data_IF_144988595032
#
_entry.id   IF_144988595032
#
_cell.length_a   1.000
_cell.length_b   1.000
_cell.length_c   1.000
_cell.angle_alpha   90.00
_cell.angle_beta   90.00
_cell.angle_gamma   90.00
#
_symmetry.space_group_name_H-M   'P 1'
#
loop_
_entity.id
_entity.type
_entity.pdbx_description
1 polymer ?
#
# COMPACT_ATOMS: atom_id res chain seq x y z
N UNK A 1 2.55 -23.49 -0.45
CA UNK A 1 1.64 -22.83 -1.47
C UNK A 1 2.39 -22.82 -2.55
N UNK A 2 1.86 -23.13 -4.05
CA UNK A 2 2.59 -23.07 -5.43
C UNK A 2 1.77 -21.73 -6.16
N UNK A 3 2.65 -20.95 -7.05
CA UNK A 3 2.08 -19.60 -7.85
C UNK A 3 0.66 -19.61 -7.90
N UNK A 4 -0.07 -20.59 -9.13
CA UNK A 4 -1.44 -20.69 -9.21
C UNK A 4 -2.38 -20.80 -8.00
N UNK A 5 -2.17 -21.06 -6.65
CA UNK A 5 -2.69 -21.18 -5.65
C UNK A 5 -2.68 -19.98 -4.92
N UNK A 6 -1.42 -19.57 -4.96
CA UNK A 6 -1.67 -18.11 -3.92
C UNK A 6 -2.03 -17.16 -5.07
N UNK A 7 -2.02 -16.84 -6.79
CA UNK A 7 -2.81 -15.83 -7.41
C UNK A 7 -4.42 -16.23 -7.17
N UNK A 8 -4.95 -17.68 -6.87
CA UNK A 8 -6.26 -17.80 -6.29
C UNK A 8 -6.67 -17.09 -5.20
N UNK A 9 -5.83 -17.47 -4.06
CA UNK A 9 -6.14 -16.65 -2.90
C UNK A 9 -5.77 -15.26 -2.89
N UNK A 10 -5.11 -14.47 -3.69
CA UNK A 10 -5.46 -13.33 -3.88
C UNK A 10 -6.77 -12.36 -4.60
N UNK A 11 -7.04 -12.99 -5.44
CA UNK A 11 -7.92 -13.12 -6.10
C UNK A 11 -9.41 -12.85 -5.18
N UNK A 12 -9.38 -14.36 -4.46
CA UNK A 12 -10.47 -14.31 -4.14
C UNK A 12 -10.23 -13.08 -2.62
N UNK A 13 -9.21 -12.77 -1.77
CA UNK A 13 -9.02 -11.25 -1.19
C UNK A 13 -9.45 -10.24 -1.81
N UNK A 14 -8.90 -10.01 -3.46
CA UNK A 14 -9.94 -8.68 -3.97
C UNK A 14 -11.29 -9.16 -4.16
N UNK A 15 -12.05 -9.81 -4.16
CA UNK A 15 -13.87 -10.18 -4.29
C UNK A 15 -13.97 -9.75 -2.61
N UNK A 16 -13.29 -9.97 -1.88
CA UNK A 16 -13.71 -9.92 -0.58
C UNK A 16 -13.25 -8.55 0.34
N UNK A 17 -12.48 -7.65 -0.40
CA UNK A 17 -12.39 -6.58 -0.25
C UNK A 17 -13.26 -5.56 -0.55
N UNK A 18 -13.82 -6.07 -1.83
CA UNK A 18 -15.02 -5.17 -2.36
C UNK A 18 -16.19 -5.99 -1.82
N UNK A 19 -16.36 -6.99 -1.06
CA UNK A 19 -17.48 -6.94 -0.33
C UNK A 19 -18.42 -6.76 0.35
N UNK A 20 -19.67 -7.07 1.10
CA UNK A 20 -20.28 -6.53 2.01
C UNK A 20 -20.34 -7.37 3.19
N UNK A 21 -19.13 -7.81 3.47
CA UNK A 21 -19.20 -9.22 4.43
C UNK A 21 -18.74 -8.25 5.83
N UNK A 22 -19.68 -8.59 6.78
CA UNK A 22 -19.95 -8.00 8.33
C UNK A 22 -18.36 -7.58 9.11
N UNK A 23 -17.68 -8.81 8.87
CA UNK A 23 -16.53 -8.30 9.31
C UNK A 23 -15.23 -7.35 8.73
N UNK A 24 -15.87 -7.53 7.88
CA UNK A 24 -14.56 -6.28 6.99
C UNK A 24 -15.17 -4.98 6.95
N UNK A 25 -16.36 -4.84 6.67
CA UNK A 25 -17.21 -3.32 6.71
C UNK A 25 -17.08 -2.70 8.43
N UNK A 26 -17.28 -3.81 9.55
CA UNK A 26 -16.58 -3.57 11.02
C UNK A 26 -14.65 -2.91 10.99
N UNK A 27 -14.17 -3.96 10.02
CA UNK A 27 -12.58 -3.41 10.23
C UNK A 27 -12.68 -2.31 10.01
N UNK A 28 -13.08 -1.94 8.48
CA UNK A 28 -13.06 -0.33 7.86
C UNK A 28 -13.77 0.73 8.99
N UNK A 29 -14.51 -0.10 9.47
CA UNK A 29 -15.14 1.49 10.65
C UNK A 29 -13.90 1.73 11.51
N UNK A 30 -13.43 0.19 12.31
CA UNK A 30 -12.68 0.50 13.36
C UNK A 30 -11.14 1.18 13.22
N UNK A 31 -11.05 1.02 12.07
CA UNK A 31 -9.84 1.38 11.23
C UNK A 31 -9.95 3.20 11.33
N UNK A 32 -11.00 3.54 10.73
CA UNK A 32 -11.39 4.83 10.63
C UNK A 32 -11.22 5.55 11.99
N UNK A 33 -12.01 5.43 12.93
CA UNK A 33 -12.03 5.45 14.60
C UNK A 33 -10.83 5.61 14.93
N UNK A 34 -9.88 4.34 14.92
CA UNK A 34 -8.23 4.65 15.19
C UNK A 34 -7.25 5.36 14.65
N UNK A 35 -8.04 5.63 13.53
CA UNK A 35 -6.67 7.06 12.68
C UNK A 35 -7.96 7.82 11.85
N UNK A 36 -8.13 8.88 12.94
CA UNK A 36 -8.89 10.05 11.93
C UNK A 36 -8.67 10.85 10.54
N UNK A 37 -7.57 10.43 10.02
CA UNK A 37 -7.09 10.50 8.86
C UNK A 37 -7.74 9.20 7.81
N UNK A 38 -8.34 8.15 8.17
CA UNK A 38 -8.78 7.13 7.59
C UNK A 38 -10.47 7.52 7.51
N UNK A 39 -10.69 8.39 6.68
CA UNK A 39 -11.81 8.56 6.38
C UNK A 39 -12.62 7.81 5.24
N UNK A 40 -13.80 7.67 5.64
CA UNK A 40 -14.14 6.14 4.86
C UNK A 40 -14.03 6.76 3.28
N UNK A 41 -14.31 7.81 2.62
CA UNK A 41 -14.21 7.76 1.16
C UNK A 41 -12.27 7.37 0.44
N UNK A 42 -11.17 7.57 1.65
CA UNK A 42 -9.99 7.03 1.26
C UNK A 42 -9.80 5.76 1.52
N UNK A 43 -10.39 4.77 2.71
CA UNK A 43 -10.51 3.79 3.01
C UNK A 43 -10.91 3.11 1.93
N UNK A 44 -12.11 3.37 1.19
CA UNK A 44 -13.13 2.88 -0.11
C UNK A 44 -11.98 2.71 -1.25
N UNK A 45 -11.06 4.31 -1.21
CA UNK A 45 -10.64 4.74 -2.47
C UNK A 45 -9.39 3.77 -2.91
N UNK A 46 -8.65 3.22 -1.54
CA UNK A 46 -7.36 2.40 -1.37
C UNK A 46 -7.57 1.04 -1.86
N UNK A 47 -9.34 0.39 -0.95
CA UNK A 47 -9.42 -0.77 -1.70
C UNK A 47 -9.76 -0.79 -2.53
N UNK A 48 -10.40 0.14 -3.64
CA UNK A 48 -11.04 -0.63 -5.08
C UNK A 48 -9.62 0.12 -5.78
N UNK A 49 -8.52 0.21 -5.48
CA UNK A 49 -7.58 0.46 -6.20
C UNK A 49 -6.72 -0.88 -6.07
N UNK A 50 -6.53 -1.18 -5.02
CA UNK A 50 -5.65 -2.88 -4.40
C UNK A 50 -6.84 -3.40 -5.31
N UNK A 51 -7.95 -3.53 -5.32
CA UNK A 51 -9.13 -4.66 -5.73
C UNK A 51 -8.92 -4.76 -7.18
N UNK A 52 -9.25 -3.87 -7.81
CA UNK A 52 -9.48 -3.57 -9.52
C UNK A 52 -8.16 -3.53 -10.11
N UNK A 53 -6.68 -3.12 -9.29
CA UNK A 53 -5.75 -3.15 -10.39
C UNK A 53 -5.07 -3.91 -9.90
N UNK A 54 -4.45 -4.44 -8.34
CA UNK A 54 -3.73 -5.42 -8.29
C UNK A 54 -3.75 -6.73 -8.08
N UNK A 55 -5.02 -6.96 -7.65
CA UNK A 55 -5.62 -7.74 -7.17
C UNK A 55 -6.63 -9.21 -8.39
N UNK A 56 -6.53 -8.65 -9.41
CA UNK A 56 -7.20 -9.05 -10.42
C UNK A 56 -6.12 -10.15 -10.77
N UNK A 57 -6.61 -11.69 -11.43
CA UNK A 57 -6.12 -12.87 -11.71
C UNK A 57 -5.15 -12.31 -13.10
N UNK A 58 -5.73 -11.68 -14.20
CA UNK A 58 -4.80 -11.34 -15.25
C UNK A 58 -3.57 -10.11 -15.14
N UNK A 59 -3.68 -9.21 -14.15
CA UNK A 59 -2.73 -8.26 -13.66
C UNK A 59 -1.42 -9.38 -12.76
N UNK A 60 -2.37 -10.03 -11.66
CA UNK A 60 -1.27 -11.07 -10.94
C UNK A 60 -0.49 -11.66 -12.20
N UNK A 61 -1.05 -12.70 -13.28
CA UNK A 61 -0.50 -13.68 -13.80
C UNK A 61 0.53 -12.43 -14.92
N UNK A 62 0.51 -11.54 -15.16
CA UNK A 62 0.70 -10.75 -16.03
C UNK A 62 1.95 -10.37 -15.20
N UNK A 63 1.72 -9.94 -14.29
CA UNK A 63 3.11 -9.30 -13.04
C UNK A 63 4.19 -10.37 -12.53
N UNK A 64 3.30 -11.60 -12.15
CA UNK A 64 4.53 -12.89 -11.88
C UNK A 64 5.29 -13.38 -13.26
N UNK A 65 4.56 -13.48 -14.51
CA UNK A 65 5.29 -13.59 -15.82
C UNK A 65 6.71 -12.43 -15.68
N UNK A 66 6.32 -11.33 -15.71
CA UNK A 66 7.31 -10.32 -16.03
C UNK A 66 8.25 -10.28 -15.06
N UNK A 67 7.97 -10.86 -13.99
CA UNK A 67 8.90 -10.63 -13.12
C UNK A 67 9.97 -12.37 -12.61
N UNK A 68 9.59 -12.99 -13.76
CA UNK A 68 9.66 -14.47 -13.94
C UNK A 68 9.82 -15.22 -12.04
N UNK A 69 8.33 -15.14 -11.81
CA UNK A 69 8.14 -15.52 -10.87
C UNK A 69 7.81 -17.17 -10.77
N UNK A 70 8.77 -17.94 -10.36
CA UNK A 70 8.49 -19.56 -10.49
C UNK A 70 7.36 -20.05 -9.69
N UNK A 71 6.88 -21.18 -10.98
CA UNK A 71 5.86 -22.32 -10.19
C UNK A 71 5.82 -22.26 -8.30
N UNK A 72 6.80 -22.63 -8.05
CA UNK A 72 7.02 -23.27 -6.72
C UNK A 72 8.73 -22.44 -6.16
N UNK A 73 8.74 -21.76 -5.19
CA UNK A 73 9.25 -21.25 -4.65
C UNK A 73 10.33 -22.41 -3.85
N UNK A 74 10.97 -23.16 -4.33
CA UNK A 74 12.00 -24.23 -3.17
C UNK A 74 12.65 -23.58 -2.30
N UNK A 75 13.21 -22.45 -1.94
CA UNK A 75 14.12 -21.89 -0.98
C UNK A 75 13.16 -20.40 -0.43
N UNK A 76 12.47 -20.92 0.33
CA UNK A 76 11.22 -19.68 1.04
C UNK A 76 12.02 -18.79 2.20
N UNK A 77 12.37 -17.50 2.07
CA UNK A 77 13.38 -16.57 2.81
C UNK A 77 12.06 -16.21 3.73
N UNK A 78 11.92 -15.89 4.93
CA UNK A 78 11.69 -15.32 5.98
C UNK A 78 12.37 -13.61 5.76
N UNK A 79 11.37 -12.74 5.28
CA UNK A 79 11.30 -11.75 4.99
C UNK A 79 10.80 -10.66 6.21
N UNK A 80 11.54 -9.93 6.43
CA UNK A 80 10.53 -8.81 7.49
C UNK A 80 10.31 -7.33 7.03
N UNK A 81 8.84 -6.96 7.27
CA UNK A 81 8.40 -6.22 6.62
C UNK A 81 8.34 -5.16 7.42
N UNK A 82 8.47 -3.58 7.93
CA UNK A 82 8.36 -2.47 8.24
C UNK A 82 7.31 -1.59 7.59
N UNK A 83 5.97 -1.82 8.07
CA UNK A 83 5.20 -1.42 7.31
C UNK A 83 4.37 0.02 7.81
N UNK A 84 4.52 0.89 6.65
CA UNK A 84 4.37 2.72 7.21
C UNK A 84 2.42 2.93 7.64
N UNK A 85 1.69 3.95 7.90
CA UNK A 85 0.58 3.78 8.32
C UNK A 85 0.32 5.55 8.24
N UNK A 86 0.84 5.70 7.14
CA UNK A 86 0.57 7.53 6.51
C UNK A 86 -0.97 7.71 5.60
N UNK A 87 -1.30 6.52 4.91
CA UNK A 87 -2.24 6.10 4.01
C UNK A 87 -3.05 4.87 4.51
N UNK A 88 -4.15 4.42 3.82
CA UNK A 88 -4.84 3.30 4.19
C UNK A 88 -4.33 2.47 3.28
N UNK A 89 -3.57 0.93 3.88
CA UNK A 89 -2.99 0.60 3.12
C UNK A 89 -1.91 0.33 2.62
N UNK A 90 -1.30 1.05 2.66
CA UNK A 90 0.04 1.81 2.24
C UNK A 90 1.29 0.35 1.94
N UNK A 91 1.17 -0.23 3.19
CA UNK A 91 2.52 -1.66 3.29
C UNK A 91 1.89 -2.74 2.29
N UNK A 92 0.92 -2.40 1.82
CA UNK A 92 -0.16 -3.74 1.22
C UNK A 92 0.69 -4.11 -0.18
N UNK A 93 1.08 -3.39 -1.10
CA UNK A 93 2.17 -4.14 -2.14
C UNK A 93 3.46 -4.78 -1.44
N UNK A 94 3.91 -4.53 -0.24
CA UNK A 94 5.11 -4.78 0.08
C UNK A 94 4.80 -6.51 0.79
N UNK A 95 3.44 -6.23 1.49
CA UNK A 95 3.36 -8.15 1.88
C UNK A 95 2.62 -8.57 0.65
N UNK A 96 2.40 -8.14 -0.16
CA UNK A 96 1.87 -8.65 -1.73
C UNK A 96 3.03 -9.68 -2.22
N UNK A 97 4.38 -8.44 -2.58
CA UNK A 97 5.18 -9.22 -3.21
C UNK A 97 6.01 -9.85 -2.69
N UNK A 98 5.85 -9.91 -1.11
CA UNK A 98 6.70 -11.39 -0.31
C UNK A 98 6.09 -12.55 -0.61
N UNK A 99 4.03 -12.43 -0.23
CA UNK A 99 3.40 -13.40 -0.46
C UNK A 99 3.42 -13.70 -1.94
N UNK A 100 3.35 -13.30 -2.89
CA UNK A 100 3.12 -13.79 -4.31
C UNK A 100 4.88 -14.49 -5.16
N UNK A 101 5.30 -14.09 -4.71
CA UNK A 101 6.98 -14.68 -4.86
C UNK A 101 7.30 -15.90 -3.57
N UNK A 102 6.27 -16.09 -2.92
CA UNK A 102 6.37 -17.64 -2.16
C UNK A 102 7.51 -17.17 -1.18
N UNK A 103 7.61 -16.14 -0.49
CA UNK A 103 8.57 -15.96 0.73
C UNK A 103 7.76 -16.30 1.85
N UNK A 104 7.77 -15.83 3.06
CA UNK A 104 6.98 -16.09 4.47
C UNK A 104 7.69 -14.45 5.17
N UNK A 105 6.52 -14.05 5.57
CA UNK A 105 6.43 -12.54 5.66
C UNK A 105 6.63 -12.54 7.63
N UNK A 106 7.51 -11.86 8.05
CA UNK A 106 7.14 -11.48 9.71
C UNK A 106 7.49 -9.56 9.83
N UNK A 107 5.92 -9.12 9.77
CA UNK A 107 5.25 -7.97 9.70
C UNK A 107 5.31 -7.21 11.24
N UNK A 108 6.11 -5.65 11.01
CA UNK A 108 5.26 -4.84 11.42
C UNK A 108 5.23 -3.80 11.39
N UNK A 109 3.39 -4.13 11.74
CA UNK A 109 2.47 -2.80 11.40
C UNK A 109 3.11 -1.22 11.98
N UNK A 110 2.62 0.09 11.51
CA UNK A 110 2.26 0.75 11.98
C UNK A 110 1.45 0.70 13.02
N UNK A 111 1.55 1.76 14.03
CA UNK A 111 0.40 1.98 14.99
C UNK A 111 -0.72 2.42 14.38
N UNK A 112 -0.63 3.53 13.07
CA UNK A 112 -1.81 4.28 12.60
C UNK A 112 -2.17 3.32 11.29
N UNK A 113 -1.63 2.38 11.20
CA UNK A 113 -2.26 1.34 10.09
C UNK A 113 -1.87 -0.32 10.39
N UNK A 114 -2.53 -0.54 11.55
CA UNK A 114 -2.91 -1.95 11.65
C UNK A 114 -3.86 -2.71 11.20
N UNK A 115 -5.07 -1.63 11.85
CA UNK A 115 -6.45 -2.72 11.60
C UNK A 115 -6.62 -3.26 10.39
N UNK A 116 -6.49 -2.87 8.94
CA UNK A 116 -6.75 -3.07 8.00
C UNK A 116 -6.28 -3.99 7.21
N UNK A 117 -4.66 -4.26 7.69
CA UNK A 117 -3.94 -5.20 7.03
C UNK A 117 -3.89 -6.17 7.92
N UNK A 118 -4.31 -6.11 9.01
CA UNK A 118 -4.10 -7.34 9.78
C UNK A 118 -5.29 -8.22 9.73
N UNK A 119 -6.53 -7.83 9.31
CA UNK A 119 -7.59 -7.89 9.03
C UNK A 119 -7.65 -8.98 7.99
N UNK A 120 -7.28 -8.18 6.95
CA UNK A 120 -6.91 -9.05 5.70
C UNK A 120 -5.99 -10.05 5.42
N UNK A 121 -4.68 -10.39 6.40
CA UNK A 121 -4.03 -11.57 6.23
C UNK A 121 -4.55 -12.45 7.53
N UNK A 122 -5.66 -11.93 8.69
CA UNK A 122 -6.25 -13.00 9.17
C UNK A 122 -7.60 -13.34 8.41
N UNK A 123 -7.98 -12.96 7.55
CA UNK A 123 -9.28 -13.20 6.58
C UNK A 123 -8.27 -14.82 5.55
N UNK A 124 -7.36 -14.61 5.11
CA UNK A 124 -6.51 -15.18 4.29
C UNK A 124 -6.40 -16.67 4.89
N UNK A 125 -5.64 -16.41 6.71
CA UNK A 125 -5.50 -17.72 7.25
C UNK A 125 -6.51 -18.35 7.51
N UNK A 126 -7.73 -17.67 7.59
CA UNK A 126 -9.06 -18.54 7.67
C UNK A 126 -9.10 -19.13 6.72
N UNK A 127 -9.12 -18.56 5.59
CA UNK A 127 -9.23 -19.66 4.13
C UNK A 127 -8.34 -20.78 4.00
N UNK A 128 -7.33 -20.55 4.69
CA UNK A 128 -6.15 -20.96 4.40
C UNK A 128 -5.25 -21.32 5.27
N UNK A 129 -5.72 -21.69 6.50
CA UNK A 129 -4.78 -22.71 7.71
C UNK A 129 -3.22 -22.73 7.52
N UNK A 130 -3.08 -23.64 6.48
CA UNK A 130 -1.19 -23.34 6.44
C UNK A 130 -0.30 -22.18 6.59
N UNK A 131 -1.11 -21.02 6.27
CA UNK A 131 -0.82 -20.01 6.15
C UNK A 131 -0.02 -19.06 7.50
N UNK A 132 -0.17 -19.69 8.31
CA UNK A 132 -0.61 -19.44 10.03
C UNK A 132 1.20 -19.34 10.32
N UNK A 133 1.71 -20.15 10.08
CA UNK A 133 3.37 -20.51 9.94
C UNK A 133 3.93 -19.37 8.95
N UNK A 134 3.29 -19.00 7.69
CA UNK A 134 3.75 -17.87 6.81
C UNK A 134 4.15 -16.58 6.65
N UNK A 135 2.96 -16.12 7.84
CA UNK A 135 2.38 -14.57 7.72
C UNK A 135 2.35 -14.17 9.11
N UNK A 136 2.95 -13.40 10.05
CA UNK A 136 3.08 -13.36 10.85
C UNK A 136 3.24 -12.06 11.37
N UNK A 137 2.50 -11.48 12.58
CA UNK A 137 2.87 -9.88 13.11
C UNK A 137 3.12 -10.19 14.38
N UNK A 138 4.47 -9.26 14.59
CA UNK A 138 5.58 -9.04 15.58
C UNK A 138 6.27 -7.60 15.94
N UNK A 139 5.99 -7.35 17.01
CA UNK A 139 6.92 -6.02 17.45
C UNK A 139 8.08 -5.80 17.05
N UNK A 140 8.99 -7.14 16.98
CA UNK A 140 10.30 -6.97 16.85
C UNK A 140 10.48 -7.96 15.72
N UNK A 141 11.29 -7.37 14.53
CA UNK A 141 12.21 -8.15 13.55
C UNK A 141 13.26 -8.80 14.19
N UNK A 142 13.18 -10.25 13.71
CA UNK A 142 14.86 -10.72 14.30
C UNK A 142 14.56 -12.15 13.32
N UNK A 143 15.74 -12.54 12.89
CA UNK A 143 15.91 -13.92 12.28
C UNK A 143 15.27 -13.79 11.01
N UNK A 144 15.38 -12.64 10.54
CA UNK A 144 14.41 -12.82 9.08
C UNK A 144 16.41 -12.75 8.39
N UNK A 145 15.71 -13.32 6.63
CA UNK A 145 16.74 -13.67 5.73
C UNK A 145 16.88 -12.18 4.88
N UNK A 146 16.13 -10.82 5.20
CA UNK A 146 15.79 -9.60 4.66
C UNK A 146 15.37 -8.73 4.90
N UNK A 147 15.11 -7.15 4.61
CA UNK A 147 14.41 -6.51 5.30
C UNK A 147 13.57 -5.75 4.46
N UNK A 148 12.32 -5.44 4.22
CA UNK A 148 12.60 -4.58 3.75
C UNK A 148 11.28 -3.61 4.44
N UNK A 149 11.66 -2.32 4.96
CA UNK A 149 11.39 -1.05 5.84
C UNK A 149 10.78 0.36 4.71
N UNK A 150 9.90 0.96 5.37
CA UNK A 150 9.26 1.75 5.01
C UNK A 150 9.04 2.88 5.94
N UNK A 151 9.56 3.85 5.41
CA UNK A 151 9.30 4.84 7.26
C UNK A 151 9.21 6.70 6.83
N UNK A 152 9.66 7.19 7.95
CA UNK A 152 10.10 8.38 7.77
C UNK A 152 11.49 8.66 7.31
N UNK A 153 11.96 10.34 7.38
CA UNK A 153 13.18 10.12 7.03
C UNK A 153 14.00 10.06 8.43
N UNK A 154 13.56 10.09 9.60
CA UNK A 154 14.32 9.57 11.01
C UNK A 154 14.04 8.41 11.35
N UNK A 155 13.10 7.55 11.18
CA UNK A 155 12.97 5.94 10.84
C UNK A 155 14.19 5.70 10.02
N UNK A 156 14.20 5.96 8.91
CA UNK A 156 15.16 5.23 7.95
C UNK A 156 17.13 5.06 8.40
N UNK A 157 17.23 5.76 9.13
CA UNK A 157 18.66 6.44 9.69
C UNK A 157 18.49 4.96 10.70
N UNK A 158 17.64 4.50 11.38
CA UNK A 158 17.68 3.21 12.48
C UNK A 158 17.33 2.20 11.78
N UNK A 159 16.50 2.06 10.47
CA UNK A 159 16.80 0.35 9.50
C UNK A 159 17.50 0.85 8.83
N UNK A 160 18.85 1.44 8.60
CA UNK A 160 19.81 1.44 8.12
C UNK A 160 21.30 0.44 9.11
N UNK A 161 21.03 1.23 10.02
CA UNK A 161 21.99 0.76 11.21
C UNK A 161 21.51 -0.62 11.62
N UNK A 162 20.18 -0.80 11.88
CA UNK A 162 19.63 -1.80 12.19
C UNK A 162 19.34 -3.28 11.45
N UNK A 163 19.37 -3.08 10.41
CA UNK A 163 19.37 -3.89 9.08
C UNK A 163 20.62 -3.35 8.01
N UNK A 164 21.62 -3.04 8.38
CA UNK A 164 22.78 -2.97 7.29
C UNK A 164 23.43 -4.50 7.46
N UNK A 165 23.95 -5.08 8.03
CA UNK A 165 24.32 -6.40 7.98
C UNK A 165 23.39 -7.74 7.15
N UNK A 166 22.29 -7.23 6.90
CA UNK A 166 21.24 -8.49 5.99
C UNK A 166 20.90 -7.69 4.44
N UNK A 167 20.74 -7.95 3.92
CA UNK A 167 19.75 -7.73 2.56
C UNK A 167 18.93 -6.84 2.75
N UNK A 168 18.82 -5.86 2.59
CA UNK A 168 17.64 -4.79 2.70
C UNK A 168 16.96 -3.60 1.79
N UNK A 169 16.08 -3.82 1.54
CA UNK A 169 15.54 -2.54 1.12
C UNK A 169 14.55 -1.28 1.63
N UNK A 170 15.22 -0.08 2.01
CA UNK A 170 15.05 1.14 2.72
C UNK A 170 14.31 1.73 2.06
N UNK A 171 13.21 1.93 2.42
CA UNK A 171 12.39 3.16 1.33
C UNK A 171 12.03 4.46 2.01
N UNK A 172 13.18 5.66 2.25
CA UNK A 172 12.71 6.82 2.90
C UNK A 172 11.18 7.82 2.15
N UNK A 173 10.76 8.50 3.16
CA UNK A 173 9.67 9.67 2.10
C UNK A 173 10.38 10.21 1.31
N UNK A 174 9.44 10.50 0.29
CA UNK A 174 9.77 10.95 -1.16
C UNK A 174 8.59 11.94 -1.38
N UNK A 175 8.31 13.25 -1.95
CA UNK A 175 7.59 14.18 -2.56
C UNK A 175 7.92 14.20 -3.67
N UNK A 176 6.07 14.61 -4.38
CA UNK A 176 6.39 14.40 -5.80
C UNK A 176 6.00 16.22 -5.85
N UNK A 177 6.37 16.54 -7.37
CA UNK A 177 6.41 18.38 -7.62
C UNK A 177 5.78 18.02 -9.11
N UNK A 178 4.74 18.85 -9.41
CA UNK A 178 4.04 18.90 -10.61
C UNK A 178 4.72 20.34 -11.58
N UNK A 179 5.01 20.09 -12.68
CA UNK A 179 5.38 21.07 -13.78
C UNK A 179 3.87 21.40 -14.58
N UNK A 180 3.58 22.81 -14.61
CA UNK A 180 2.70 23.30 -15.55
C UNK A 180 2.82 24.46 -16.62
N UNK A 181 2.46 24.10 -17.84
CA UNK A 181 2.89 24.88 -18.51
C UNK A 181 1.90 26.09 -19.13
N UNK A 182 0.88 25.72 -18.22
CA UNK A 182 -0.04 27.29 -18.79
C UNK A 182 -1.23 26.44 -19.62
N UNK A 183 -1.21 25.45 -20.32
CA UNK A 183 -2.13 24.87 -21.45
C UNK A 183 -2.32 23.49 -21.06
N UNK A 184 -2.53 23.28 -19.71
CA UNK A 184 -3.46 22.03 -18.97
C UNK A 184 -5.29 22.49 -19.32
N UNK A 185 -5.55 21.13 -20.31
CA UNK A 185 -6.79 20.65 -19.88
C UNK A 185 -7.47 20.86 -18.85
N UNK A 186 -9.36 21.12 -18.29
CA UNK A 186 -9.39 21.03 -16.87
C UNK A 186 -9.55 19.49 -16.57
N UNK A 187 -9.77 18.65 -17.53
CA UNK A 187 -9.34 17.71 -17.13
C UNK A 187 -7.71 17.11 -16.27
N UNK A 188 -6.77 17.65 -17.33
CA UNK A 188 -5.62 17.82 -16.56
C UNK A 188 -5.40 17.90 -14.98
N UNK A 189 -6.16 19.10 -14.71
CA UNK A 189 -5.98 19.51 -13.81
C UNK A 189 -6.98 19.36 -12.57
N UNK A 190 -7.95 18.28 -12.75
CA UNK A 190 -8.82 17.64 -11.99
C UNK A 190 -7.74 16.54 -11.68
N UNK A 191 -7.22 15.74 -12.51
CA UNK A 191 -6.41 14.49 -12.18
C UNK A 191 -5.09 15.29 -11.05
N UNK A 192 -4.22 16.25 -11.61
CA UNK A 192 -3.71 17.23 -10.57
C UNK A 192 -4.26 17.27 -9.22
N UNK A 193 -5.48 17.64 -8.98
CA UNK A 193 -6.27 18.08 -7.65
C UNK A 193 -6.26 16.74 -6.83
N UNK A 194 -6.72 15.33 -7.39
CA UNK A 194 -6.45 14.38 -6.99
C UNK A 194 -5.29 14.14 -6.51
N UNK A 195 -4.11 14.18 -7.17
CA UNK A 195 -2.65 13.90 -7.09
C UNK A 195 -2.47 14.97 -5.48
N UNK A 196 -3.03 16.07 -5.61
CA UNK A 196 -2.69 16.78 -4.37
C UNK A 196 -3.66 16.81 -3.09
N UNK A 197 -4.48 16.05 -3.01
CA UNK A 197 -5.50 16.06 -1.96
C UNK A 197 -6.19 14.79 -1.55
N UNK A 198 -5.84 13.77 -2.53
CA UNK A 198 -6.10 12.20 -2.30
C UNK A 198 -4.96 12.01 -1.00
N UNK A 199 -5.95 11.54 0.04
CA UNK A 199 -5.19 11.47 1.54
C UNK A 199 -4.73 12.59 2.44
N UNK A 200 -5.62 13.51 2.22
CA UNK A 200 -4.80 14.80 2.64
C UNK A 200 -3.36 15.42 2.13
N UNK A 201 -3.02 14.76 0.92
CA UNK A 201 -1.43 14.73 0.78
C UNK A 201 -0.50 14.13 1.53
N UNK A 202 -1.13 13.15 2.22
CA UNK A 202 -0.05 12.72 3.46
C UNK A 202 0.81 11.00 2.65
N UNK A 203 0.12 11.07 1.59
CA UNK A 203 0.80 9.97 0.58
C UNK A 203 2.79 10.61 0.03
N UNK A 204 3.57 9.31 0.18
CA UNK A 204 4.83 9.58 -0.01
C UNK A 204 4.61 9.91 -2.08
N UNK A 205 3.95 9.91 -2.59
CA UNK A 205 3.61 10.54 -4.33
C UNK A 205 2.72 11.49 -4.18
N UNK A 206 1.74 11.65 -2.94
CA UNK A 206 0.93 13.14 -3.66
C UNK A 206 1.66 14.13 -3.95
N UNK A 207 1.51 15.23 -4.31
CA UNK A 207 2.04 16.25 -5.40
C UNK A 207 1.96 17.28 -3.94
N UNK A 208 3.04 17.50 -3.84
CA UNK A 208 3.66 18.94 -2.75
C UNK A 208 3.86 20.26 -3.04
N UNK A 209 4.08 19.98 -4.20
CA UNK A 209 4.80 21.40 -5.09
C UNK A 209 4.45 21.51 -6.41
N UNK A 210 3.78 22.63 -6.80
CA UNK A 210 3.86 23.15 -7.94
C UNK A 210 4.18 24.06 -8.72
N UNK A 211 5.01 24.05 -9.76
CA UNK A 211 5.89 24.57 -10.71
C UNK A 211 5.01 25.18 -11.52
N UNK A 212 5.45 26.77 -11.90
CA UNK A 212 4.30 27.28 -13.25
C UNK A 212 5.29 28.34 -13.99
N UNK A 213 4.91 28.59 -15.07
CA UNK A 213 5.58 29.79 -16.00
C UNK A 213 5.15 31.15 -15.13
N UNK A 214 6.03 32.50 -15.23
CA UNK A 214 5.79 33.67 -14.98
C UNK A 214 4.51 33.79 -15.29
N UNK A 215 3.30 34.49 -14.36
CA UNK A 215 2.19 35.27 -14.70
C UNK A 215 1.30 33.99 -14.94
N UNK A 216 1.49 33.13 -14.61
CA UNK A 216 0.44 31.88 -14.74
C UNK A 216 -0.85 31.73 -14.52
N UNK A 217 -2.34 32.00 -14.72
CA UNK A 217 -3.17 32.11 -14.25
C UNK A 217 -3.81 30.73 -13.75
N UNK A 218 -3.75 31.11 -11.70
CA UNK A 218 -4.22 30.46 -11.18
C UNK A 218 -6.03 29.94 -10.81
N UNK A 219 -6.68 30.79 -11.86
CA UNK A 219 -8.03 30.77 -11.41
C UNK A 219 -8.78 29.62 -11.90
N UNK A 220 -8.12 28.41 -13.50
CA UNK A 220 -8.39 27.16 -13.67
C UNK A 220 -8.10 26.19 -12.73
N UNK A 221 -6.84 25.94 -11.73
CA UNK A 221 -6.21 25.71 -11.22
C UNK A 221 -7.36 24.99 -9.79
N UNK A 222 -7.39 26.46 -9.21
CA UNK A 222 -8.30 26.86 -8.13
C UNK A 222 -9.58 26.04 -8.46
N UNK A 223 -10.53 26.90 -9.17
CA UNK A 223 -11.60 25.62 -9.61
C UNK A 223 -11.72 24.24 -9.89
N UNK A 224 -10.40 23.60 -10.48
CA UNK A 224 -10.51 22.37 -10.44
C UNK A 224 -10.30 21.97 -8.64
N UNK A 225 -9.33 22.56 -7.86
CA UNK A 225 -9.92 21.91 -6.49
C UNK A 225 -10.42 22.41 -5.79
N UNK A 226 -11.62 22.95 -5.97
CA UNK A 226 -13.22 23.01 -5.66
C UNK A 226 -13.68 21.30 -5.66
N UNK A 227 -13.56 20.60 -6.43
CA UNK A 227 -13.70 18.82 -6.43
C UNK A 227 -13.25 18.26 -5.02
N UNK A 228 -12.68 18.65 -4.24
CA UNK A 228 -12.04 18.66 -2.64
C UNK A 228 -12.50 19.19 -1.76
N UNK A 229 -13.71 20.53 -2.08
CA UNK A 229 -14.06 21.11 -0.92
C UNK A 229 -14.69 20.50 0.05
N UNK A 230 -15.26 19.32 0.02
CA UNK A 230 -15.81 18.39 1.13
C UNK A 230 -15.24 18.07 2.28
N UNK A 231 -13.77 18.09 1.75
CA UNK A 231 -13.27 17.60 2.83
C UNK A 231 -12.29 18.88 3.67
#
# INVERSE_FOLDING_TARGET
MNLPQRISLLEKLGIYMRSQDSEWLEAKKRASLENGWFIPPFIENAIEQIAEHWLQRKALEEWATGENIGLENRTPKKIGLVLAGNIPLVGFHDWLSVFISGHHSLIKTSSKDRILIEHLVGKMIQWEPSLQNEMNFADRLTGCDGYIATGSNNSSRYFEYYFSKYPHLIRKNKTSAALLTGTETKEELEKLAEDVHLYFGLGCRNVTKIYVPAQYDFIPLLEAFKKFSWL
#
